data_IF_817905749403
#
_entry.id   IF_817905749403
#
_cell.length_a   1.000
_cell.length_b   1.000
_cell.length_c   1.000
_cell.angle_alpha   90.00
_cell.angle_beta   90.00
_cell.angle_gamma   90.00
#
_symmetry.space_group_name_H-M   'P 1'
#
loop_
_entity.id
_entity.type
_entity.pdbx_description
1 polymer ?
#
# COMPACT_ATOMS: atom_id res chain seq x y z
N UNK A 1 -23.88 -5.41 20.27
CA UNK A 1 -23.04 -6.26 20.02
C UNK A 1 -21.56 -6.26 20.43
N UNK A 2 -20.83 -7.18 20.87
CA UNK A 2 -19.63 -7.25 21.15
C UNK A 2 -18.27 -6.87 20.66
N UNK A 3 -17.50 -6.28 20.98
CA UNK A 3 -16.36 -6.24 19.38
C UNK A 3 -15.64 -7.20 18.97
N UNK A 4 -15.85 -8.63 19.24
CA UNK A 4 -14.93 -9.87 18.93
C UNK A 4 -16.00 -10.05 17.70
N UNK A 5 -17.97 -10.32 17.51
CA UNK A 5 -19.13 -10.16 17.17
C UNK A 5 -18.60 -9.36 15.59
N UNK A 6 -18.24 -8.06 15.51
CA UNK A 6 -17.75 -7.07 14.83
C UNK A 6 -17.00 -7.50 14.21
N UNK A 7 -15.73 -8.17 14.86
CA UNK A 7 -14.62 -8.09 14.14
C UNK A 7 -14.70 -9.63 12.62
N UNK A 8 -15.51 -10.17 13.61
CA UNK A 8 -15.84 -11.64 12.55
C UNK A 8 -16.78 -10.68 11.59
N UNK A 9 -17.71 -10.06 11.56
CA UNK A 9 -18.13 -9.36 10.65
C UNK A 9 -17.28 -9.18 9.55
N UNK A 10 -16.48 -8.34 9.95
CA UNK A 10 -15.50 -7.60 9.03
C UNK A 10 -14.64 -8.10 8.35
N UNK A 11 -13.74 -9.39 9.10
CA UNK A 11 -13.20 -10.30 8.12
C UNK A 11 -14.03 -11.61 7.43
N UNK A 12 -15.22 -11.26 7.95
CA UNK A 12 -15.87 -12.74 6.55
C UNK A 12 -16.28 -11.75 5.64
N UNK A 13 -16.71 -10.43 6.04
CA UNK A 13 -16.85 -9.48 4.50
C UNK A 13 -15.64 -9.48 3.87
N UNK A 14 -14.54 -9.02 4.50
CA UNK A 14 -13.05 -8.57 4.00
C UNK A 14 -12.84 -10.11 2.69
N UNK A 15 -12.84 -11.29 3.60
CA UNK A 15 -12.85 -12.53 2.61
C UNK A 15 -13.67 -12.54 1.33
N UNK A 16 -14.97 -12.66 1.53
CA UNK A 16 -15.83 -12.17 0.23
C UNK A 16 -16.04 -11.25 -0.85
N UNK A 17 -15.20 -10.16 -0.05
CA UNK A 17 -14.85 -8.75 -1.06
C UNK A 17 -13.85 -9.16 -1.79
N UNK A 18 -12.59 -9.80 -1.20
CA UNK A 18 -11.33 -10.48 -1.73
C UNK A 18 -10.73 -11.39 -2.52
N UNK A 19 -11.72 -12.30 -1.93
CA UNK A 19 -11.97 -13.78 -2.96
C UNK A 19 -12.20 -13.46 -4.46
N UNK A 20 -12.55 -13.20 -5.29
CA UNK A 20 -12.67 -12.44 -6.55
C UNK A 20 -12.71 -11.25 -7.03
N UNK A 21 -11.20 -10.92 -6.95
CA UNK A 21 -10.79 -9.04 -7.29
C UNK A 21 -10.70 -9.26 -8.74
N UNK A 22 -11.40 -8.46 -9.54
CA UNK A 22 -11.11 -8.27 -10.86
C UNK A 22 -9.22 -8.05 -11.15
N UNK A 23 -8.98 -7.00 -10.33
CA UNK A 23 -7.80 -6.63 -10.68
C UNK A 23 -6.76 -8.18 -10.47
N UNK A 24 -7.10 -9.01 -9.38
CA UNK A 24 -6.23 -10.08 -9.06
C UNK A 24 -6.28 -10.93 -10.72
N UNK A 25 -7.15 -11.17 -11.59
CA UNK A 25 -7.26 -12.07 -12.78
C UNK A 25 -6.59 -11.35 -13.67
N UNK A 26 -6.50 -9.85 -13.17
CA UNK A 26 -5.90 -9.37 -14.75
C UNK A 26 -4.52 -9.36 -14.24
N UNK A 27 -3.53 -9.40 -13.13
CA UNK A 27 -2.42 -9.55 -12.49
C UNK A 27 -2.20 -10.79 -12.93
N UNK A 28 -2.59 -12.00 -12.99
CA UNK A 28 -2.46 -13.51 -13.13
C UNK A 28 -2.86 -13.46 -14.49
N UNK A 29 -3.08 -13.00 -16.07
CA UNK A 29 -3.43 -12.87 -16.62
C UNK A 29 -2.33 -11.80 -17.83
N UNK A 30 -1.72 -11.16 -16.81
CA UNK A 30 -0.24 -10.08 -17.06
C UNK A 30 1.10 -11.39 -16.79
N UNK A 31 0.65 -11.91 -15.56
CA UNK A 31 2.41 -12.53 -14.81
C UNK A 31 2.37 -14.06 -15.93
N UNK A 32 0.99 -14.78 -16.64
CA UNK A 32 1.22 -15.42 -17.30
C UNK A 32 2.04 -15.28 -18.87
N UNK A 33 2.06 -13.79 -19.67
CA UNK A 33 2.63 -13.57 -20.30
C UNK A 33 3.79 -11.98 -20.29
N UNK A 34 4.16 -11.99 -18.96
CA UNK A 34 5.21 -11.65 -18.47
C UNK A 34 5.35 -9.78 -19.24
N UNK A 35 4.16 -9.42 -18.38
CA UNK A 35 3.40 -8.30 -18.68
C UNK A 35 3.35 -7.14 -17.30
N UNK A 36 3.50 -7.76 -16.14
CA UNK A 36 2.88 -7.02 -14.96
C UNK A 36 4.05 -6.09 -14.93
N UNK A 37 3.83 -4.98 -13.90
CA UNK A 37 4.53 -3.79 -13.45
C UNK A 37 3.93 -3.56 -11.94
N UNK A 38 4.38 -2.05 -11.82
CA UNK A 38 4.67 -1.95 -9.77
C UNK A 38 2.97 -1.20 -10.26
N UNK A 39 2.58 -0.88 -11.16
CA UNK A 39 1.31 -0.14 -11.34
C UNK A 39 0.07 -1.32 -11.47
N UNK A 40 0.53 -2.69 -11.52
CA UNK A 40 -0.85 -3.37 -11.24
C UNK A 40 -0.89 -3.49 -9.59
N UNK A 41 0.53 -3.60 -8.84
CA UNK A 41 0.32 -3.56 -7.71
C UNK A 41 -0.34 -2.71 -7.02
N UNK A 42 0.22 -1.42 -7.06
CA UNK A 42 -0.44 -0.30 -6.90
C UNK A 42 -2.05 -0.51 -6.96
N UNK A 43 -2.73 -0.27 -8.15
CA UNK A 43 -4.16 -0.74 -8.30
C UNK A 43 -4.62 -1.74 -7.34
N UNK A 44 -4.18 -2.62 -7.08
CA UNK A 44 -4.19 -3.81 -6.70
C UNK A 44 -4.30 -3.16 -4.80
N UNK A 45 -3.39 -2.19 -4.50
CA UNK A 45 -3.16 -1.80 -3.52
C UNK A 45 -4.86 -0.83 -2.90
N UNK A 46 -5.00 -0.29 -4.03
CA UNK A 46 -6.06 0.94 -4.00
C UNK A 46 -7.61 0.08 -4.29
N UNK A 47 -7.61 -0.85 -4.82
CA UNK A 47 -8.80 -1.86 -4.39
C UNK A 47 -8.95 -2.62 -3.42
N UNK A 48 -7.73 -2.97 -2.50
CA UNK A 48 -7.65 -3.62 -1.46
C UNK A 48 -7.88 -2.37 0.05
N UNK A 49 -7.57 -1.22 -0.27
CA UNK A 49 -7.79 -0.11 0.22
C UNK A 49 -9.18 0.86 0.40
N UNK A 50 -9.72 0.34 -0.71
CA UNK A 50 -11.59 0.83 -0.92
C UNK A 50 -12.33 -0.38 -0.49
N UNK A 51 -11.73 -2.00 -0.64
CA UNK A 51 -12.61 -2.76 -0.34
C UNK A 51 -12.86 -2.54 1.90
N UNK A 52 -11.47 -2.49 1.88
CA UNK A 52 -11.26 -2.19 3.99
C UNK A 52 -11.71 -1.06 4.15
N UNK A 53 -12.02 0.19 3.95
CA UNK A 53 -12.34 1.03 4.22
C UNK A 53 -14.29 1.21 3.69
N UNK A 54 -14.48 0.76 3.18
CA UNK A 54 -16.03 0.38 2.64
C UNK A 54 -16.73 -0.38 4.05
N UNK A 55 -15.79 -1.44 4.09
CA UNK A 55 -16.17 -2.72 5.15
C UNK A 55 -16.25 -1.52 6.68
N UNK A 56 -15.34 -0.87 6.96
CA UNK A 56 -14.97 0.36 8.13
C UNK A 56 -16.12 0.85 8.39
N UNK A 57 -16.44 1.60 7.14
CA UNK A 57 -17.69 2.71 7.36
C UNK A 57 -19.07 1.62 7.71
N UNK A 58 -18.89 0.72 7.04
CA UNK A 58 -20.32 -0.48 7.65
C UNK A 58 -20.17 -1.03 8.95
N UNK A 59 -19.46 -1.40 9.48
CA UNK A 59 -18.99 -1.71 10.91
C UNK A 59 -18.24 -1.21 12.32
N UNK A 60 -17.29 -0.23 12.33
CA UNK A 60 -17.50 0.12 12.60
C UNK A 60 -17.69 1.42 13.47
N UNK A 61 -19.23 1.79 13.01
CA UNK A 61 -20.67 2.43 13.80
C UNK A 61 -20.50 1.77 15.22
N UNK A 62 -20.95 0.07 14.82
CA UNK A 62 -21.41 -0.69 15.65
C UNK A 62 -20.72 -0.20 17.04
N UNK A 63 -19.48 -0.21 16.90
CA UNK A 63 -18.39 -0.33 17.76
C UNK A 63 -18.30 1.04 18.69
N UNK A 64 -18.99 2.36 18.08
CA UNK A 64 -19.05 3.61 18.84
C UNK A 64 -19.40 3.78 20.45
N UNK A 65 -18.72 4.34 21.08
CA UNK A 65 -19.70 4.66 22.16
C UNK A 65 -19.78 6.13 22.41
N UNK A 66 -20.64 6.81 22.75
CA UNK A 66 -20.86 8.26 22.96
C UNK A 66 -20.30 8.96 21.53
N UNK A 67 -19.92 8.27 20.33
CA UNK A 67 -20.09 8.89 19.21
C UNK A 67 -18.56 8.85 18.78
N UNK A 68 -17.63 8.01 19.40
CA UNK A 68 -16.36 7.64 19.27
C UNK A 68 -15.65 6.05 19.66
N UNK A 69 -14.67 6.08 18.99
CA UNK A 69 -14.33 4.72 18.67
C UNK A 69 -13.21 4.85 19.69
N UNK A 70 -13.16 3.94 21.10
CA UNK A 70 -12.10 3.53 21.83
C UNK A 70 -11.41 3.09 21.38
N UNK A 71 -9.96 3.13 22.10
CA UNK A 71 -8.32 2.33 21.94
C UNK A 71 -8.47 0.87 21.53
N UNK A 72 -9.22 0.29 23.00
CA UNK A 72 -9.54 -1.07 22.94
C UNK A 72 -10.14 -1.79 21.97
N UNK A 73 -11.33 -0.98 21.42
CA UNK A 73 -12.29 -1.55 20.18
C UNK A 73 -11.03 -1.46 18.86
N UNK A 74 -10.66 -0.01 18.90
CA UNK A 74 -9.64 -0.05 17.83
C UNK A 74 -8.43 -1.26 17.30
N UNK A 75 -7.83 -1.15 18.07
CA UNK A 75 -6.88 -1.95 18.49
C UNK A 75 -7.25 -3.46 17.71
N UNK A 76 -8.47 -4.11 17.90
CA UNK A 76 -9.03 -5.15 17.37
C UNK A 76 -9.70 -5.32 16.32
N UNK A 77 -10.09 -3.89 16.00
CA UNK A 77 -11.32 -4.07 14.84
C UNK A 77 -10.63 -3.27 13.37
N UNK A 78 -9.21 -2.42 13.71
CA UNK A 78 -8.44 -1.97 12.85
C UNK A 78 -7.52 -2.54 12.45
N UNK A 79 -6.87 -3.05 13.75
CA UNK A 79 -5.45 -3.67 13.22
C UNK A 79 -5.49 -4.59 12.87
N UNK A 80 -5.88 -5.66 13.35
CA UNK A 80 -6.07 -6.66 12.66
C UNK A 80 -6.23 -7.12 10.74
N UNK A 81 -7.45 -6.42 10.53
CA UNK A 81 -7.64 -6.27 9.29
C UNK A 81 -7.19 -5.34 8.12
N UNK A 82 -6.11 -4.67 8.87
CA UNK A 82 -4.97 -3.77 8.16
C UNK A 82 -3.83 -4.76 7.76
N UNK A 83 -3.18 -5.75 8.78
CA UNK A 83 -2.55 -6.44 9.22
C UNK A 83 -2.96 -7.42 7.58
N UNK A 84 -3.93 -7.87 7.48
CA UNK A 84 -4.78 -8.87 6.51
C UNK A 84 -4.78 -8.02 4.96
N UNK A 85 -4.96 -6.90 4.63
CA UNK A 85 -4.85 -6.36 3.99
C UNK A 85 -3.55 -6.34 3.65
N UNK A 86 -2.75 -5.69 4.30
CA UNK A 86 -0.88 -5.88 3.99
C UNK A 86 -0.47 -6.83 3.45
N UNK A 87 -0.81 -8.05 4.28
CA UNK A 87 -0.15 -9.33 3.39
C UNK A 87 -0.84 -9.32 2.11
N UNK A 88 -2.08 -9.33 1.70
CA UNK A 88 -2.70 -9.62 0.56
C UNK A 88 -1.97 -8.57 -0.66
N UNK A 89 -1.81 -7.43 -0.24
CA UNK A 89 -0.65 -6.57 -0.88
C UNK A 89 1.07 -6.92 -0.95
N UNK A 90 1.11 -7.83 -0.37
CA UNK A 90 2.72 -7.89 -0.04
C UNK A 90 2.74 -9.12 -1.33
N UNK A 91 1.69 -10.32 -1.07
CA UNK A 91 1.48 -11.16 -1.56
C UNK A 91 1.48 -10.96 -3.60
N UNK A 92 0.54 -10.06 -3.81
CA UNK A 92 0.63 -9.38 -5.15
C UNK A 92 2.18 -8.23 -5.61
N UNK A 93 2.46 -8.05 -4.73
CA UNK A 93 3.98 -7.20 -5.14
C UNK A 93 4.84 -8.00 -5.13
N UNK A 94 5.31 -9.32 -4.51
CA UNK A 94 5.83 -10.58 -4.61
C UNK A 94 6.18 -11.22 -5.60
N UNK A 95 4.66 -11.28 -5.97
CA UNK A 95 4.29 -11.99 -6.94
C UNK A 95 5.02 -11.06 -8.42
N UNK A 96 4.60 -9.75 -8.30
CA UNK A 96 5.24 -8.84 -9.95
C UNK A 96 6.95 -8.99 -9.54
N UNK A 97 7.21 -8.49 -8.20
CA UNK A 97 8.90 -8.50 -7.88
C UNK A 97 9.76 -9.70 -8.87
N UNK A 98 9.13 -10.83 -8.34
CA UNK A 98 9.68 -12.03 -8.53
C UNK A 98 9.63 -12.51 -10.36
N UNK A 99 8.33 -11.56 -10.86
CA UNK A 99 8.33 -12.11 -12.46
C UNK A 99 9.49 -11.13 -12.94
N UNK A 100 9.46 -9.80 -12.61
CA UNK A 100 10.65 -8.44 -13.01
C UNK A 100 11.95 -9.05 -12.91
N UNK A 101 12.30 -9.85 -11.84
CA UNK A 101 13.72 -10.03 -11.46
C UNK A 101 13.74 -11.19 -12.29
N UNK A 102 13.41 -12.09 -12.65
CA UNK A 102 13.05 -13.70 -13.50
C UNK A 102 13.40 -13.04 -14.66
N UNK A 103 12.63 -12.18 -15.54
CA UNK A 103 12.76 -11.50 -16.72
C UNK A 103 14.03 -11.00 -16.79
N UNK A 104 14.98 -9.88 -15.96
CA UNK A 104 16.00 -9.16 -15.93
C UNK A 104 17.45 -9.77 -15.54
N UNK A 105 17.01 -11.31 -15.65
CA UNK A 105 17.73 -12.62 -15.17
C UNK A 105 18.51 -12.38 -13.93
N UNK A 106 17.82 -11.74 -12.92
CA UNK A 106 18.11 -11.66 -11.65
C UNK A 106 17.63 -12.93 -10.75
N UNK A 107 18.68 -13.98 -10.22
CA UNK A 107 18.06 -14.94 -9.83
C UNK A 107 18.05 -14.71 -8.36
N UNK A 108 17.15 -13.72 -7.56
CA UNK A 108 16.52 -13.56 -6.60
C UNK A 108 15.38 -13.18 -6.36
N UNK A 109 14.86 -13.87 -4.82
CA UNK A 109 13.34 -13.38 -4.78
C UNK A 109 13.08 -12.02 -4.38
N UNK A 110 11.95 -11.19 -4.67
CA UNK A 110 11.56 -9.83 -4.00
C UNK A 110 11.88 -10.51 -2.51
N UNK A 111 12.20 -9.24 -2.25
CA UNK A 111 12.34 -8.37 -0.81
C UNK A 111 11.25 -7.64 -0.70
N UNK A 112 10.55 -7.98 1.15
CA UNK A 112 9.67 -7.42 1.84
C UNK A 112 10.07 -6.52 2.60
N UNK A 113 9.39 -5.42 2.16
CA UNK A 113 9.49 -4.73 3.17
C UNK A 113 9.11 -4.96 4.56
N UNK A 114 9.14 -4.05 5.44
CA UNK A 114 8.73 -4.46 7.19
C UNK A 114 7.36 -3.54 7.02
N UNK A 115 6.77 -3.93 8.06
CA UNK A 115 5.03 -3.49 8.14
C UNK A 115 5.69 -2.20 8.76
N UNK A 116 5.19 -1.30 8.83
CA UNK A 116 5.33 0.41 9.49
C UNK A 116 4.35 0.46 10.96
N UNK A 117 4.97 -0.34 12.01
CA UNK A 117 4.12 -0.27 13.00
C UNK A 117 3.57 0.99 13.39
N UNK A 118 4.52 1.56 13.99
CA UNK A 118 3.95 3.65 13.87
C UNK A 118 3.39 3.74 13.22
N UNK A 119 3.07 3.94 11.69
CA UNK A 119 2.32 4.12 11.23
C UNK A 119 0.99 3.63 11.54
N UNK A 120 0.79 2.33 11.71
CA UNK A 120 -0.41 1.85 12.10
C UNK A 120 -0.98 2.15 13.27
N UNK A 121 0.29 2.65 14.41
CA UNK A 121 -0.41 3.04 15.61
C UNK A 121 -0.89 4.50 15.47
N UNK A 122 -0.31 5.33 14.59
CA UNK A 122 -0.73 6.93 14.48
C UNK A 122 -1.90 7.09 13.75
N UNK A 123 -2.55 5.67 12.87
CA UNK A 123 -3.73 5.88 12.70
C UNK A 123 -4.80 5.61 13.19
N UNK A 124 -4.48 4.47 14.61
CA UNK A 124 -5.28 4.21 15.15
C UNK A 124 -5.69 4.93 16.41
N UNK A 125 -4.24 5.97 16.22
CA UNK A 125 -4.34 7.06 17.53
C UNK A 125 -5.28 8.15 16.99
N UNK A 126 -5.10 8.75 15.82
CA UNK A 126 -5.90 9.39 15.00
C UNK A 126 -7.26 9.35 15.16
N UNK A 127 -8.28 8.40 15.14
CA UNK A 127 -9.69 8.10 15.21
C UNK A 127 -9.79 7.99 16.26
N UNK A 128 -9.05 7.63 17.92
CA UNK A 128 -9.18 7.41 18.79
C UNK A 128 -9.57 9.03 19.59
N UNK A 129 -8.53 9.35 19.28
CA UNK A 129 -7.93 10.96 19.94
C UNK A 129 -9.49 12.08 19.40
N UNK A 130 -9.86 11.74 18.19
CA UNK A 130 -11.04 12.56 17.60
C UNK A 130 -11.99 12.69 18.81
N UNK A 131 -12.58 13.79 18.08
CA UNK A 131 -13.60 14.55 19.27
C UNK A 131 -15.07 13.54 19.08
N UNK A 132 -14.79 13.45 17.36
CA UNK A 132 -16.62 12.52 17.20
C UNK A 132 -16.04 11.74 16.12
N UNK A 133 -15.98 10.06 15.71
CA UNK A 133 -15.42 9.40 14.55
C UNK A 133 -16.54 10.20 13.68
N UNK A 134 -17.33 10.55 13.16
CA UNK A 134 -18.11 10.98 11.85
C UNK A 134 -17.27 12.23 11.62
N UNK A 135 -16.42 13.28 12.29
CA UNK A 135 -15.97 14.67 12.09
C UNK A 135 -14.07 14.34 11.70
N UNK A 136 -13.82 13.01 11.73
CA UNK A 136 -12.55 12.14 11.18
C UNK A 136 -12.66 11.13 10.44
N UNK A 137 -13.79 10.10 9.92
CA UNK A 137 -14.08 9.03 9.14
C UNK A 137 -13.78 9.15 8.11
N UNK A 138 -13.41 10.12 7.47
CA UNK A 138 -12.80 11.11 6.00
C UNK A 138 -11.57 10.69 6.00
N UNK A 139 -10.76 11.50 7.01
CA UNK A 139 -9.53 11.42 7.25
C UNK A 139 -8.62 10.19 7.51
N UNK A 140 -9.64 9.33 8.35
CA UNK A 140 -9.11 7.79 8.79
C UNK A 140 -9.37 7.02 7.29
N UNK A 141 -10.05 7.11 6.64
CA UNK A 141 -10.26 6.09 5.63
C UNK A 141 -9.09 6.66 4.91
N UNK A 142 -8.84 7.95 4.48
CA UNK A 142 -7.70 8.20 3.34
C UNK A 142 -6.77 7.95 3.91
N UNK A 143 -6.00 7.95 5.27
CA UNK A 143 -5.19 7.52 5.68
C UNK A 143 -4.88 5.99 5.84
N UNK A 144 -5.55 5.15 5.56
CA UNK A 144 -5.38 3.81 5.46
C UNK A 144 -5.38 3.56 3.76
N UNK A 145 -5.95 4.14 3.16
CA UNK A 145 -6.11 4.40 1.03
C UNK A 145 -4.21 4.70 0.99
N UNK A 146 -3.75 5.11 1.58
CA UNK A 146 -2.63 5.70 1.71
C UNK A 146 -1.56 5.24 2.17
N UNK A 147 -1.64 4.51 3.88
CA UNK A 147 -0.96 3.17 3.88
C UNK A 147 -0.57 1.94 3.44
N UNK A 148 -1.74 1.97 2.44
CA UNK A 148 -1.72 0.17 1.72
C UNK A 148 -0.84 0.52 0.64
N UNK A 149 -1.29 1.73 0.08
CA UNK A 149 -0.70 2.29 -1.00
C UNK A 149 0.93 2.44 -0.91
N UNK A 150 1.38 3.24 -0.16
CA UNK A 150 2.78 3.51 0.72
C UNK A 150 3.29 1.87 0.91
N UNK A 151 3.09 1.26 1.28
CA UNK A 151 3.19 0.04 1.36
C UNK A 151 4.01 -0.71 0.22
N UNK A 152 3.24 -0.30 -1.19
CA UNK A 152 3.66 -0.58 -2.37
C UNK A 152 5.13 0.29 -2.32
N UNK A 153 5.07 1.48 -2.52
CA UNK A 153 6.52 1.82 -2.60
C UNK A 153 7.76 1.98 -1.72
N UNK A 154 7.18 1.57 -0.65
CA UNK A 154 8.38 0.73 0.45
C UNK A 154 8.84 -0.46 -0.24
N UNK A 155 8.36 -1.47 -1.10
CA UNK A 155 8.65 -2.71 -1.86
C UNK A 155 9.59 -2.39 -2.79
N UNK A 156 9.02 -0.92 -3.79
CA UNK A 156 9.63 -0.80 -4.44
C UNK A 156 10.99 -0.02 -4.18
N UNK A 157 11.44 0.53 -3.16
CA UNK A 157 12.92 1.18 -2.14
C UNK A 157 13.66 -0.01 -2.01
N UNK A 158 12.91 -0.76 -1.41
CA UNK A 158 13.99 -1.92 -0.74
C UNK A 158 14.33 -2.65 -1.46
N UNK A 159 13.42 -2.99 -2.47
CA UNK A 159 14.18 -4.09 -3.92
C UNK A 159 14.52 -3.60 -4.66
N UNK A 160 14.87 -1.76 -4.92
CA UNK A 160 15.41 -1.00 -5.67
C UNK A 160 16.85 -0.61 -5.12
N UNK A 161 16.99 -0.30 -3.37
CA UNK A 161 18.01 -0.54 -2.65
C UNK A 161 18.96 -1.62 -2.64
N UNK A 162 18.28 -2.59 -2.81
CA UNK A 162 18.96 -3.94 -2.69
C UNK A 162 19.85 -4.14 -4.23
N UNK A 163 19.24 -3.63 -5.26
CA UNK A 163 19.33 -3.71 -6.95
C UNK A 163 20.95 -2.52 -6.73
N UNK A 164 20.29 -1.48 -6.31
CA UNK A 164 21.54 -0.87 -6.37
C UNK A 164 22.80 -0.78 -5.75
N UNK A 165 22.70 -0.96 -4.03
CA UNK A 165 23.93 -1.98 -3.45
C UNK A 165 24.66 -3.25 -4.11
N UNK A 166 23.67 -3.91 -5.21
CA UNK A 166 24.63 -4.90 -6.00
C UNK A 166 24.99 -4.17 -7.20
N UNK A 167 25.23 -3.18 -7.60
CA UNK A 167 25.92 -2.18 -8.32
C UNK A 167 25.14 -2.35 -9.79
N UNK A 168 23.88 -2.33 -9.64
CA UNK A 168 23.10 -1.79 -10.73
C UNK A 168 22.65 -0.30 -11.17
N UNK A 169 22.51 0.42 -11.92
CA UNK A 169 22.13 1.30 -11.97
C UNK A 169 20.52 1.08 -12.00
N UNK A 170 20.02 1.92 -11.33
CA UNK A 170 18.21 2.20 -10.60
C UNK A 170 17.91 3.06 -10.88
N UNK A 171 16.78 3.03 -12.00
CA UNK A 171 15.81 4.40 -11.92
C UNK A 171 14.02 3.30 -11.51
N UNK A 172 13.80 5.00 -10.56
CA UNK A 172 12.35 4.93 -10.30
C UNK A 172 11.82 5.78 -10.36
N UNK A 173 10.68 5.63 -10.79
CA UNK A 173 9.90 6.67 -11.49
C UNK A 173 8.68 7.06 -10.56
N UNK A 174 8.39 8.58 -10.47
CA UNK A 174 6.65 9.12 -9.51
C UNK A 174 6.07 9.19 -11.38
N UNK A 175 4.93 8.28 -10.79
CA UNK A 175 3.97 9.40 -12.07
C UNK A 175 2.64 9.85 -10.99
N UNK A 176 2.35 10.98 -11.75
CA UNK A 176 1.57 11.64 -11.01
C UNK A 176 0.04 10.99 -11.32
N UNK A 177 -0.83 10.82 -10.40
CA UNK A 177 -2.47 10.58 -10.83
C UNK A 177 -3.27 12.23 -11.78
N UNK A 178 -3.83 11.91 -13.17
CA UNK A 178 -4.37 12.84 -13.75
C UNK A 178 -5.05 14.27 -13.00
N UNK A 179 -5.72 13.44 -11.65
CA UNK A 179 -5.85 14.95 -11.12
C UNK A 179 -5.25 14.86 -9.90
N UNK A 180 -3.94 14.56 -9.85
CA UNK A 180 -2.57 14.73 -8.69
C UNK A 180 -2.88 16.64 -8.49
N UNK A 181 -2.71 17.20 -6.89
CA UNK A 181 -2.15 18.33 -6.56
C UNK A 181 -1.01 19.14 -7.61
N UNK A 182 -0.46 20.12 -7.34
CA UNK A 182 0.47 21.30 -7.74
C UNK A 182 1.61 20.52 -7.18
N UNK A 183 2.05 20.13 -5.94
CA UNK A 183 2.93 19.77 -5.45
C UNK A 183 3.51 18.10 -6.07
N UNK A 184 2.45 17.23 -6.06
CA UNK A 184 2.61 16.09 -6.84
C UNK A 184 2.98 15.96 -7.95
N UNK A 185 2.78 16.49 -8.88
CA UNK A 185 2.94 17.12 -9.88
C UNK A 185 4.47 17.54 -10.42
N UNK A 186 4.91 18.25 -9.63
CA UNK A 186 6.34 19.01 -10.05
C UNK A 186 7.19 17.62 -9.07
N UNK A 187 7.03 16.53 -8.80
CA UNK A 187 7.57 15.47 -7.96
C UNK A 187 7.63 13.98 -9.17
N UNK A 188 6.51 14.27 -10.27
CA UNK A 188 6.36 13.26 -10.94
C UNK A 188 7.73 13.23 -12.06
N UNK A 189 8.24 12.23 -12.32
CA UNK A 189 9.46 11.66 -13.11
C UNK A 189 10.32 10.67 -13.26
N UNK A 190 11.17 10.54 -13.71
CA UNK A 190 12.36 9.52 -13.38
C UNK A 190 13.94 9.78 -12.79
N UNK A 191 14.16 9.50 -11.56
CA UNK A 191 14.89 9.71 -10.69
C UNK A 191 16.36 8.37 -10.57
N UNK A 192 17.43 8.80 -10.69
CA UNK A 192 18.39 7.54 -10.65
C UNK A 192 18.25 7.47 -8.65
N UNK A 193 18.20 6.08 -8.35
CA UNK A 193 17.75 5.79 -7.11
C UNK A 193 18.49 6.36 -5.98
N UNK A 194 20.31 6.26 -6.45
CA UNK A 194 21.20 6.80 -5.64
C UNK A 194 20.58 8.13 -5.20
N UNK A 195 20.15 8.91 -6.43
CA UNK A 195 19.63 10.59 -5.82
C UNK A 195 18.72 10.51 -4.97
N UNK A 196 18.11 9.62 -4.91
CA UNK A 196 16.60 9.97 -4.08
C UNK A 196 16.64 8.84 -2.90
N UNK A 197 17.63 7.69 -2.55
CA UNK A 197 17.71 6.66 -1.44
C UNK A 197 17.28 7.57 0.19
N UNK A 198 17.54 8.61 0.27
CA UNK A 198 16.77 8.83 1.23
C UNK A 198 15.01 9.01 1.62
N UNK A 199 14.87 7.90 3.17
CA UNK A 199 13.54 7.96 3.02
C UNK A 199 12.67 9.47 3.29
N UNK A 200 13.38 10.59 3.31
CA UNK A 200 12.64 11.66 3.79
C UNK A 200 12.98 12.54 2.14
N UNK A 201 13.63 11.54 1.07
CA UNK A 201 13.15 12.39 0.36
C UNK A 201 11.61 12.87 -0.30
N UNK A 202 11.50 13.72 -0.90
CA UNK A 202 9.77 14.14 -0.85
C UNK A 202 9.32 12.96 -2.31
N UNK A 203 10.06 12.71 -2.98
CA UNK A 203 9.63 11.74 -3.99
C UNK A 203 8.47 10.64 -3.54
N UNK A 204 8.92 10.31 -2.29
CA UNK A 204 8.30 8.95 -1.22
C UNK A 204 7.16 9.39 -0.16
N UNK A 205 6.88 10.25 -0.40
CA UNK A 205 5.96 11.33 0.34
C UNK A 205 4.44 10.84 0.31
N UNK A 206 3.87 10.84 0.99
CA UNK A 206 2.34 11.40 -0.18
C UNK A 206 1.84 12.11 1.21
N UNK A 207 0.72 12.68 0.52
CA UNK A 207 -0.46 13.56 1.11
C UNK A 207 -1.43 12.96 1.38
N UNK A 208 -2.12 13.67 2.08
CA UNK A 208 -3.67 12.97 2.29
C UNK A 208 -4.39 12.50 0.25
N UNK A 209 -5.14 11.41 0.33
CA UNK A 209 -5.75 11.71 -0.67
C UNK A 209 -5.08 10.93 -2.65
N UNK A 210 -3.54 10.84 -2.18
CA UNK A 210 -2.91 11.12 -2.84
C UNK A 210 -2.75 10.01 -3.80
N UNK A 211 -3.01 9.33 -4.96
CA UNK A 211 -3.13 8.23 -5.81
C UNK A 211 -2.07 8.09 -6.73
N UNK A 212 -0.72 8.81 -6.40
CA UNK A 212 0.56 9.09 -7.00
C UNK A 212 1.17 7.37 -7.39
N UNK A 213 1.72 7.01 -8.24
CA UNK A 213 2.39 5.76 -7.97
C UNK A 213 4.10 6.01 -7.76
N UNK A 214 4.68 4.93 -7.09
CA UNK A 214 6.23 4.48 -7.40
C UNK A 214 6.11 3.40 -8.13
N UNK A 215 7.20 3.69 -9.24
CA UNK A 215 7.54 2.84 -9.99
C UNK A 215 8.89 2.05 -10.33
N UNK A 216 9.22 0.83 -10.53
CA UNK A 216 10.45 0.47 -10.50
C UNK A 216 10.61 -0.82 -11.93
N UNK A 217 11.52 -1.01 -12.67
CA UNK A 217 11.35 -1.76 -13.55
C UNK A 217 13.01 -2.17 -13.24
N UNK A 218 13.30 -3.67 -13.05
CA UNK A 218 14.87 -3.97 -13.27
C UNK A 218 15.34 -4.43 -14.37
N UNK A 219 14.37 -4.77 -15.27
CA UNK A 219 14.41 -5.11 -16.35
C UNK A 219 15.23 -3.71 -17.56
N UNK A 220 15.13 -2.85 -16.85
CA UNK A 220 15.94 -1.06 -17.32
C UNK A 220 17.32 -1.07 -16.71
N UNK A 221 17.76 -2.38 -15.56
CA UNK A 221 18.91 -1.71 -14.86
C UNK A 221 20.28 -2.23 -15.78
N UNK A 222 21.22 -1.46 -15.28
CA UNK A 222 22.06 -1.96 -16.12
C UNK A 222 23.39 -2.08 -15.37
N UNK A 223 24.78 -3.01 -15.75
CA UNK A 223 25.49 -3.14 -14.35
C UNK A 223 26.20 -1.44 -14.26
N UNK A 224 26.74 -0.51 -13.34
CA UNK A 224 27.88 0.14 -13.06
C UNK A 224 29.05 -0.43 -13.81
N UNK A 225 29.84 0.86 -14.80
CA UNK A 225 31.00 0.45 -15.13
C UNK A 225 32.21 1.20 -14.67
#
# INVERSE_FOLDING_TARGET
MTTDEILRKIIRRYGVETENIRTMQIIESKLAKHTVSYRDANQYAQEIGNILTGIFREYLPEALTDGKLYRAAAEVLVKDPMYQAVNDVNKVARMIQNDLNAQAGIGMNAITPEVNEDQIDGIITGICNAETYAGSEELFMDQLGNFLEGYVDDFVRENADFQSNAGLTVIVQRIADGKCCKWCSNLAGSWLYDQVRDRGNDIWKRHNNCHCQIIYDPRGSKRRR
#
